data_IF_775150700016
#
_entry.id   IF_775150700016
#
_cell.length_a   1.000
_cell.length_b   1.000
_cell.length_c   1.000
_cell.angle_alpha   90.00
_cell.angle_beta   90.00
_cell.angle_gamma   90.00
#
_symmetry.space_group_name_H-M   'P 1'
#
loop_
_entity.id
_entity.type
_entity.pdbx_description
1 polymer ?
#
# COMPACT_ATOMS: atom_id res chain seq x y z
N UNK A 1 26.56 1.08 -23.83
CA UNK A 1 25.52 2.00 -23.97
C UNK A 1 24.47 1.06 -24.42
N UNK A 2 23.03 1.16 -24.46
CA UNK A 2 21.63 1.26 -25.12
C UNK A 2 21.11 0.32 -25.21
N UNK A 3 20.19 -0.49 -24.34
CA UNK A 3 19.53 -1.31 -24.90
C UNK A 3 17.73 -0.89 -24.18
N UNK A 4 17.27 0.22 -24.40
CA UNK A 4 15.91 -0.20 -25.03
C UNK A 4 14.47 -1.02 -24.54
N UNK A 5 13.89 -0.18 -23.84
CA UNK A 5 12.53 -0.69 -23.10
C UNK A 5 11.38 -1.28 -24.07
N UNK A 6 12.01 -2.79 -24.06
CA UNK A 6 10.65 -3.34 -24.76
C UNK A 6 10.82 -4.86 -24.34
N UNK A 7 9.82 -5.41 -23.05
CA UNK A 7 9.48 -6.49 -22.69
C UNK A 7 8.20 -6.34 -21.96
N UNK A 8 6.98 -6.55 -22.05
CA UNK A 8 6.51 -6.86 -23.30
C UNK A 8 6.49 -8.55 -22.14
N UNK A 9 6.80 -8.55 -20.82
CA UNK A 9 5.80 -9.86 -19.67
C UNK A 9 5.58 -9.10 -18.78
N UNK A 10 3.96 -8.36 -18.61
CA UNK A 10 3.58 -7.93 -17.15
C UNK A 10 2.50 -9.45 -17.24
N UNK A 11 3.22 -10.35 -16.63
CA UNK A 11 3.37 -11.86 -16.59
C UNK A 11 3.32 -12.07 -15.14
N UNK A 12 5.02 -11.68 -14.63
CA UNK A 12 5.81 -12.64 -13.78
C UNK A 12 6.17 -11.20 -12.53
N UNK A 13 5.25 -10.42 -12.27
CA UNK A 13 5.06 -9.30 -11.50
C UNK A 13 3.86 -8.98 -10.67
N UNK A 14 2.58 -9.57 -11.55
CA UNK A 14 1.35 -9.73 -11.43
C UNK A 14 0.81 -10.81 -10.79
N UNK A 15 1.22 -11.97 -10.10
CA UNK A 15 0.52 -13.06 -9.43
C UNK A 15 -0.19 -12.19 -8.33
N UNK A 16 0.43 -11.41 -7.58
CA UNK A 16 -0.33 -10.85 -6.31
C UNK A 16 -1.00 -9.89 -6.54
N UNK A 17 -1.18 -8.95 -7.83
CA UNK A 17 -2.07 -7.81 -8.40
C UNK A 17 -3.34 -8.52 -8.91
N UNK A 18 -2.76 -9.69 -10.13
CA UNK A 18 -4.27 -10.23 -11.11
C UNK A 18 -5.16 -10.80 -9.56
N UNK A 19 -5.21 -11.94 -8.53
CA UNK A 19 -6.17 -11.68 -7.64
C UNK A 19 -6.83 -10.66 -6.90
N UNK A 20 -6.41 -9.50 -7.14
CA UNK A 20 -7.06 -8.46 -6.94
C UNK A 20 -7.72 -7.65 -7.80
N UNK A 21 -7.58 -7.95 -9.22
CA UNK A 21 -8.36 -7.20 -10.07
C UNK A 21 -9.09 -8.14 -10.28
N UNK A 22 -8.95 -9.48 -10.22
CA UNK A 22 -10.23 -10.83 -11.08
C UNK A 22 -11.02 -11.05 -9.81
N UNK A 23 -11.42 -10.41 -8.49
CA UNK A 23 -11.82 -10.97 -7.42
C UNK A 23 -12.40 -9.19 -7.13
N UNK A 24 -13.04 -8.38 -7.02
CA UNK A 24 -14.29 -7.70 -7.00
C UNK A 24 -14.00 -7.06 -5.35
N UNK A 25 -12.63 -7.45 -4.85
CA UNK A 25 -12.48 -6.79 -3.11
C UNK A 25 -12.39 -5.70 -3.36
N UNK A 26 -12.86 -5.01 -3.12
CA UNK A 26 -13.16 -3.35 -2.31
C UNK A 26 -12.13 -3.49 -1.34
N UNK A 27 -10.28 -3.70 -1.36
CA UNK A 27 -9.74 -3.17 -0.26
C UNK A 27 -9.87 -2.26 0.29
N UNK A 28 -10.13 -2.26 1.53
CA UNK A 28 -10.36 -0.84 2.30
C UNK A 28 -9.38 0.12 2.20
N UNK A 29 -8.87 1.48 2.20
CA UNK A 29 -7.64 2.06 2.51
C UNK A 29 -7.82 3.41 3.55
N UNK A 30 -7.29 3.85 4.46
CA UNK A 30 -7.59 5.15 5.06
C UNK A 30 -6.76 6.31 4.09
N UNK A 31 -6.02 5.98 2.96
CA UNK A 31 -5.80 6.70 2.30
C UNK A 31 -6.01 7.63 1.70
N UNK A 32 -6.12 9.50 1.43
CA UNK A 32 -6.58 10.41 1.64
C UNK A 32 -5.53 11.42 0.52
N UNK A 33 -4.78 10.63 -0.65
CA UNK A 33 -4.24 11.02 -1.79
C UNK A 33 -3.22 12.25 -1.37
N UNK A 34 -2.57 11.70 -0.28
CA UNK A 34 -1.26 12.78 0.69
C UNK A 34 -0.29 11.83 0.70
N UNK A 35 0.68 12.13 -0.59
CA UNK A 35 1.96 10.94 0.07
C UNK A 35 2.83 11.66 0.71
N UNK A 36 3.06 12.24 1.31
CA UNK A 36 4.33 13.27 2.35
C UNK A 36 4.39 12.38 3.43
N UNK A 37 5.38 12.57 3.81
CA UNK A 37 6.14 11.76 5.09
C UNK A 37 6.96 12.53 6.35
N UNK A 38 6.55 11.90 7.17
CA UNK A 38 7.54 13.19 8.35
C UNK A 38 8.41 12.81 8.53
N UNK A 39 9.44 13.09 9.18
CA UNK A 39 10.82 12.61 10.10
C UNK A 39 11.07 11.19 10.21
N UNK A 40 10.04 10.41 11.07
CA UNK A 40 10.09 9.48 11.08
C UNK A 40 9.04 7.93 10.09
N UNK A 41 9.26 8.77 8.73
CA UNK A 41 8.84 7.82 8.08
C UNK A 41 6.63 7.46 7.86
N UNK A 42 6.31 8.35 8.52
CA UNK A 42 4.86 8.33 8.47
C UNK A 42 4.63 8.83 7.96
N UNK A 43 3.35 8.62 6.77
CA UNK A 43 2.37 9.11 6.11
C UNK A 43 1.60 10.62 6.79
N UNK A 44 1.86 11.77 6.69
CA UNK A 44 1.69 12.96 7.20
C UNK A 44 -0.03 13.10 6.97
N UNK A 45 -0.91 12.13 5.56
CA UNK A 45 -1.98 12.27 5.68
C UNK A 45 -2.64 11.04 6.11
N UNK A 46 -2.20 9.61 5.96
CA UNK A 46 -3.13 8.49 6.50
C UNK A 46 -2.34 7.78 7.52
N UNK A 47 -1.38 8.70 8.05
CA UNK A 47 -0.55 8.34 9.27
C UNK A 47 -0.13 6.82 9.34
N UNK A 48 0.15 6.43 8.32
CA UNK A 48 1.01 4.98 8.48
C UNK A 48 2.18 5.19 7.86
N UNK A 49 2.82 4.20 8.11
CA UNK A 49 4.21 3.62 8.26
C UNK A 49 4.60 3.68 5.88
N UNK A 50 5.89 4.11 6.35
CA UNK A 50 5.81 3.16 4.87
C UNK A 50 5.70 1.62 4.41
N UNK A 51 6.33 0.76 5.54
CA UNK A 51 6.12 -0.18 5.62
C UNK A 51 4.81 -0.78 5.47
N UNK A 52 3.98 -0.30 6.18
CA UNK A 52 2.42 -0.62 6.06
C UNK A 52 1.87 -0.30 4.26
N UNK A 53 2.71 1.08 4.19
CA UNK A 53 1.96 1.18 2.97
C UNK A 53 2.61 -0.02 1.86
N UNK A 54 3.59 -0.20 2.01
CA UNK A 54 4.41 -1.46 1.26
C UNK A 54 3.70 -2.53 0.91
N UNK A 55 3.38 -2.83 2.19
CA UNK A 55 2.67 -4.31 2.55
C UNK A 55 1.17 -4.45 2.69
N UNK A 56 0.25 -3.41 2.37
CA UNK A 56 -1.30 -3.61 2.81
C UNK A 56 -1.77 -4.14 1.74
N UNK A 57 -1.56 -4.44 0.45
CA UNK A 57 -1.77 -5.42 -0.26
C UNK A 57 -1.32 -7.29 -0.17
N UNK A 58 -0.66 -7.08 0.95
CA UNK A 58 -0.60 -8.38 1.31
C UNK A 58 -1.04 -8.97 2.89
N UNK A 59 -1.10 -8.02 3.44
CA UNK A 59 -1.92 -8.30 5.11
C UNK A 59 -3.41 -8.68 5.04
N UNK A 60 -3.79 -9.31 5.88
CA UNK A 60 -5.26 -10.12 5.91
C UNK A 60 -6.17 -8.78 6.09
N UNK A 61 -7.45 -9.04 6.41
CA UNK A 61 -8.34 -7.95 6.31
C UNK A 61 -8.42 -7.74 8.03
N UNK A 62 -7.93 -8.82 9.25
CA UNK A 62 -7.51 -8.41 10.18
C UNK A 62 -6.23 -7.56 10.62
N UNK A 63 -5.51 -7.62 10.19
CA UNK A 63 -4.65 -6.72 10.54
C UNK A 63 -4.86 -5.76 9.68
N UNK A 64 -5.34 -5.84 8.41
CA UNK A 64 -5.81 -3.76 7.78
C UNK A 64 -6.95 -3.48 9.19
N UNK A 65 -7.77 -4.05 9.43
CA UNK A 65 -8.73 -3.78 10.96
C UNK A 65 -8.05 -3.43 12.02
N UNK A 66 -6.92 -3.96 12.54
CA UNK A 66 -6.17 -3.40 13.61
C UNK A 66 -5.08 -2.23 13.11
N UNK A 67 -4.67 -2.29 12.08
CA UNK A 67 -4.19 -1.14 11.88
C UNK A 67 -4.83 0.44 11.78
N UNK A 68 -6.38 0.10 11.28
CA UNK A 68 -6.85 1.29 10.63
C UNK A 68 -7.94 1.58 11.99
N UNK A 69 -7.66 0.69 13.29
CA UNK A 69 -7.82 0.98 14.74
C UNK A 69 -6.84 1.67 15.37
N UNK A 70 -5.27 1.35 15.14
CA UNK A 70 -4.65 1.94 15.51
C UNK A 70 -4.37 3.26 15.21
N UNK A 71 -4.48 3.49 13.92
CA UNK A 71 -4.35 4.75 13.15
C UNK A 71 -5.07 5.88 13.43
N UNK A 72 -6.20 5.85 14.27
CA UNK A 72 -7.36 6.67 15.01
C UNK A 72 -6.45 7.12 16.45
N UNK A 73 -5.80 6.75 17.07
CA UNK A 73 -4.74 7.07 18.20
C UNK A 73 -3.66 7.32 17.44
N UNK A 74 -2.78 7.02 16.50
CA UNK A 74 -1.48 7.57 16.19
C UNK A 74 -1.56 9.10 16.42
N UNK A 75 -0.48 9.47 17.16
CA UNK A 75 -0.03 10.75 17.12
C UNK A 75 1.19 10.92 16.38
N UNK A 76 1.24 11.74 14.90
CA UNK A 76 2.09 11.28 14.11
C UNK A 76 2.68 12.86 14.16
N UNK A 77 4.22 12.84 14.47
CA UNK A 77 4.78 14.67 14.80
C UNK A 77 5.00 14.96 13.90
#
# INVERSE_FOLDING_TARGET
MGKRWVLDDCSYLCKGLYNIFMNNQTIKTPCVDICKYNKQNFCVGCKRSSDEISGWIHYSDEMRQAIMQDLKNRKID
#
